data_IF_087331042379
#
_entry.id   IF_087331042379
#
_cell.length_a   1.000
_cell.length_b   1.000
_cell.length_c   1.000
_cell.angle_alpha   90.00
_cell.angle_beta   90.00
_cell.angle_gamma   90.00
#
_symmetry.space_group_name_H-M   'P 1'
#
loop_
_entity.id
_entity.type
_entity.pdbx_description
1 polymer ?
#
# COMPACT_ATOMS: atom_id res chain seq x y z
N UNK A 1 -10.65 -0.61 -14.86
CA UNK A 1 -10.60 -1.85 -15.72
C UNK A 1 -11.34 -2.91 -15.15
N UNK A 2 -12.29 -3.60 -15.83
CA UNK A 2 -12.87 -4.76 -15.45
C UNK A 2 -12.08 -6.04 -15.67
N UNK A 3 -11.81 -6.99 -14.18
CA UNK A 3 -11.05 -7.80 -14.16
C UNK A 3 -12.49 -8.92 -13.85
N UNK A 4 -12.47 -10.55 -14.62
CA UNK A 4 -12.85 -11.39 -14.26
C UNK A 4 -12.19 -12.23 -13.47
N UNK A 5 -12.97 -12.62 -12.24
CA UNK A 5 -12.35 -13.86 -10.93
C UNK A 5 -13.34 -14.50 -10.57
N UNK A 6 -13.02 -15.54 -9.75
CA UNK A 6 -13.91 -16.77 -9.54
C UNK A 6 -15.01 -16.40 -8.45
N UNK A 7 -16.45 -16.69 -9.09
CA UNK A 7 -17.35 -16.07 -7.76
C UNK A 7 -17.04 -16.64 -6.42
N UNK A 8 -16.89 -16.11 -5.34
CA UNK A 8 -16.16 -16.85 -4.23
C UNK A 8 -17.42 -16.79 -3.25
N UNK A 9 -19.04 -16.52 -3.38
CA UNK A 9 -19.96 -16.46 -2.73
C UNK A 9 -20.60 -17.77 -2.21
N UNK A 10 -21.29 -17.93 -0.97
CA UNK A 10 -20.95 -19.30 -1.16
C UNK A 10 -22.18 -20.32 -1.33
N UNK A 11 -23.17 -19.34 -2.38
CA UNK A 11 -24.81 -20.11 -3.03
C UNK A 11 -23.95 -19.77 -4.61
N UNK A 12 -23.01 -19.67 -4.82
CA UNK A 12 -22.44 -19.61 -6.40
C UNK A 12 -22.47 -21.06 -6.76
N UNK A 13 -22.86 -21.06 -8.70
CA UNK A 13 -23.07 -22.08 -9.38
C UNK A 13 -21.21 -22.52 -9.17
N UNK A 14 -20.77 -23.86 -9.25
CA UNK A 14 -19.71 -24.18 -9.73
C UNK A 14 -19.21 -23.31 -10.74
N UNK A 15 -17.82 -23.40 -10.82
CA UNK A 15 -17.01 -22.21 -12.08
C UNK A 15 -17.95 -21.30 -12.69
N UNK A 16 -18.60 -20.35 -12.07
CA UNK A 16 -19.40 -19.11 -12.33
C UNK A 16 -17.97 -18.29 -11.74
N UNK A 17 -18.41 -17.14 -12.81
CA UNK A 17 -17.51 -15.60 -12.52
C UNK A 17 -18.14 -14.22 -12.57
N UNK A 18 -17.34 -13.73 -11.75
CA UNK A 18 -18.07 -12.14 -11.57
C UNK A 18 -16.66 -11.23 -12.36
N UNK A 19 -17.86 -10.46 -12.97
CA UNK A 19 -16.89 -9.03 -13.15
C UNK A 19 -16.67 -7.77 -11.67
N UNK A 20 -15.13 -7.83 -11.59
CA UNK A 20 -14.72 -6.69 -10.91
C UNK A 20 -13.96 -5.75 -10.81
N UNK A 21 -14.70 -4.50 -10.89
CA UNK A 21 -13.73 -3.42 -10.57
C UNK A 21 -12.15 -3.17 -10.29
N UNK A 22 -11.16 -3.48 -11.03
CA UNK A 22 -10.00 -2.81 -10.71
C UNK A 22 -9.47 -1.55 -11.52
N UNK A 23 -8.48 -1.21 -10.19
CA UNK A 23 -7.75 0.48 -10.48
C UNK A 23 -6.88 0.21 -11.35
N UNK A 24 -6.50 1.04 -12.28
CA UNK A 24 -5.88 1.20 -13.36
C UNK A 24 -4.47 2.19 -13.14
N UNK A 25 -3.43 1.97 -13.15
CA UNK A 25 -2.44 3.02 -13.26
C UNK A 25 -1.97 3.53 -14.18
N UNK A 26 -1.82 5.14 -14.80
CA UNK A 26 -1.72 5.73 -15.26
C UNK A 26 0.08 6.31 -15.44
N UNK A 27 0.40 5.97 -14.68
CA UNK A 27 1.54 6.43 -14.52
C UNK A 27 2.29 6.57 -13.32
N UNK A 28 3.75 6.67 -12.72
CA UNK A 28 4.39 6.72 -11.26
C UNK A 28 4.77 8.18 -11.47
N UNK A 29 4.68 9.14 -10.28
CA UNK A 29 5.16 10.35 -9.54
C UNK A 29 6.14 9.42 -8.76
N UNK A 30 7.70 9.97 -9.37
CA UNK A 30 8.50 9.51 -8.67
C UNK A 30 9.26 10.58 -7.34
N UNK A 31 10.07 10.45 -7.19
CA UNK A 31 10.28 11.44 -6.19
C UNK A 31 11.37 12.62 -6.57
N UNK A 32 11.69 12.36 -7.72
CA UNK A 32 12.06 13.69 -8.22
C UNK A 32 11.09 14.97 -8.78
N UNK A 33 10.17 13.86 -9.48
CA UNK A 33 9.08 14.81 -10.11
C UNK A 33 8.27 15.50 -8.90
N UNK A 34 7.94 14.68 -7.61
CA UNK A 34 7.34 15.15 -6.57
C UNK A 34 8.19 16.43 -5.70
N UNK A 35 9.47 16.40 -6.12
CA UNK A 35 10.15 17.36 -5.22
C UNK A 35 10.34 18.61 -6.16
N UNK A 36 10.20 18.28 -7.27
CA UNK A 36 10.00 19.08 -8.09
C UNK A 36 8.74 20.38 -8.11
N UNK A 37 7.66 19.41 -8.23
CA UNK A 37 6.63 19.78 -7.74
C UNK A 37 6.36 20.58 -6.61
N UNK A 38 6.71 20.31 -5.38
CA UNK A 38 6.67 21.09 -4.15
C UNK A 38 7.15 21.94 -4.06
N UNK A 39 8.65 21.86 -4.95
CA UNK A 39 9.33 23.48 -4.84
C UNK A 39 8.57 24.31 -5.74
N UNK A 40 8.03 24.26 -6.84
CA UNK A 40 7.24 25.15 -7.75
C UNK A 40 5.91 25.40 -7.07
N UNK A 41 6.07 25.16 -5.69
CA UNK A 41 4.37 25.52 -4.49
C UNK A 41 4.86 26.32 -3.72
N UNK A 42 6.54 26.53 -3.25
CA UNK A 42 7.36 26.66 -1.76
C UNK A 42 7.93 27.46 -1.74
N UNK A 43 9.01 27.81 -0.99
CA UNK A 43 10.00 28.63 -1.26
C UNK A 43 11.34 27.52 -1.10
N UNK A 44 10.89 26.61 -1.25
CA UNK A 44 12.45 25.06 -0.84
C UNK A 44 12.72 25.05 -2.02
N UNK A 45 13.86 24.55 -1.87
CA UNK A 45 14.26 24.17 -3.56
C UNK A 45 14.28 22.33 -3.81
N UNK A 46 13.74 21.95 -5.28
CA UNK A 46 13.86 20.39 -4.89
C UNK A 46 15.13 19.51 -4.38
N UNK A 47 16.09 20.38 -3.87
CA UNK A 47 17.86 19.67 -3.13
C UNK A 47 16.84 19.49 -1.85
N UNK A 48 16.59 20.90 -1.19
CA UNK A 48 15.86 20.66 0.27
C UNK A 48 14.78 19.92 0.73
N UNK A 49 13.47 19.82 -0.46
CA UNK A 49 12.51 18.84 -0.27
C UNK A 49 13.34 17.70 -0.26
N UNK A 50 14.35 16.95 -1.37
CA UNK A 50 14.70 15.56 -1.41
C UNK A 50 15.24 15.11 0.11
N UNK A 51 16.30 16.34 0.61
CA UNK A 51 16.81 16.05 2.14
C UNK A 51 15.87 16.40 2.93
N UNK A 52 14.62 16.84 3.30
CA UNK A 52 13.65 16.92 3.86
C UNK A 52 12.80 15.38 4.21
N UNK A 53 12.58 14.76 3.15
CA UNK A 53 11.88 13.38 2.95
C UNK A 53 13.01 12.39 2.95
N UNK A 54 14.31 12.43 2.89
CA UNK A 54 15.48 11.46 3.22
C UNK A 54 15.66 11.55 5.21
N UNK A 55 15.60 12.33 5.35
CA UNK A 55 15.55 12.62 7.21
C UNK A 55 14.14 12.13 7.67
N UNK A 56 12.75 12.49 7.28
CA UNK A 56 11.66 11.45 7.09
C UNK A 56 11.75 10.90 7.69
N UNK A 57 12.07 10.08 6.74
CA UNK A 57 12.33 8.08 6.50
C UNK A 57 13.27 7.98 7.84
N UNK A 58 14.57 8.69 7.94
CA UNK A 58 15.32 8.10 8.98
C UNK A 58 14.75 8.43 9.98
N UNK A 59 14.00 9.54 10.44
CA UNK A 59 13.31 9.74 11.91
C UNK A 59 12.17 8.55 12.43
N UNK A 60 11.23 8.45 11.06
CA UNK A 60 10.40 7.25 10.75
C UNK A 60 10.44 6.09 11.13
N UNK A 61 11.79 5.70 10.75
CA UNK A 61 12.86 4.46 11.17
C UNK A 61 13.59 4.06 12.75
N UNK A 62 13.42 5.37 13.06
CA UNK A 62 13.85 5.07 14.39
C UNK A 62 12.36 5.18 15.37
N UNK A 63 11.73 6.16 15.44
CA UNK A 63 10.41 5.92 16.15
C UNK A 63 9.57 4.61 15.63
N UNK A 64 9.20 4.14 14.63
CA UNK A 64 8.74 3.04 14.64
C UNK A 64 9.60 1.68 15.11
N UNK A 65 11.02 1.87 15.07
CA UNK A 65 12.11 0.46 16.10
C UNK A 65 11.70 0.91 17.39
N UNK A 66 11.11 1.66 17.89
CA UNK A 66 11.12 2.01 19.42
C UNK A 66 9.60 1.43 19.84
N UNK A 67 8.84 1.11 18.62
CA UNK A 67 7.06 0.60 18.73
C UNK A 67 5.86 2.04 19.01
N UNK A 68 6.32 2.91 18.22
CA UNK A 68 5.98 4.03 18.24
C UNK A 68 5.27 4.49 16.98
N UNK A 69 4.00 4.99 17.55
CA UNK A 69 2.92 5.50 16.44
C UNK A 69 3.56 6.96 15.24
N UNK A 70 4.15 6.74 14.43
CA UNK A 70 4.34 7.99 13.53
C UNK A 70 3.46 8.66 12.68
N UNK A 71 3.30 10.01 13.40
CA UNK A 71 1.74 10.58 12.83
C UNK A 71 2.87 11.82 12.25
N UNK A 72 2.35 12.10 11.09
CA UNK A 72 2.55 12.83 9.71
C UNK A 72 1.65 13.62 9.38
N UNK A 73 1.12 14.75 10.17
CA UNK A 73 -0.10 15.66 10.07
C UNK A 73 -0.96 14.48 9.33
N UNK A 74 -1.73 15.93 8.27
CA UNK A 74 -2.84 15.48 7.05
C UNK A 74 -2.37 14.60 6.25
N UNK A 75 -0.60 13.93 6.12
CA UNK A 75 -0.67 12.65 5.26
C UNK A 75 -1.00 11.43 6.20
N UNK A 76 -0.82 11.32 7.41
CA UNK A 76 -1.63 10.40 8.18
C UNK A 76 -0.71 9.27 9.41
N UNK A 77 -0.79 8.59 9.21
CA UNK A 77 0.04 7.53 10.73
C UNK A 77 0.54 6.60 9.99
N UNK A 78 1.54 6.38 10.36
CA UNK A 78 2.53 4.92 10.30
C UNK A 78 2.51 4.05 12.06
N UNK A 79 2.67 2.73 11.83
CA UNK A 79 2.86 1.55 12.43
C UNK A 79 2.97 0.61 12.15
N UNK A 80 3.81 0.42 12.99
CA UNK A 80 4.54 -1.45 13.37
C UNK A 80 3.46 -2.43 13.75
N UNK A 81 3.02 -3.29 12.98
CA UNK A 81 2.03 -4.61 13.45
C UNK A 81 2.75 -5.44 12.85
N UNK A 82 2.16 -6.78 13.87
CA UNK A 82 3.22 -8.15 13.31
C UNK A 82 2.04 -8.77 13.68
N UNK A 83 2.00 -9.90 13.08
CA UNK A 83 1.31 -11.40 13.68
C UNK A 83 2.52 -11.86 14.31
N UNK A 84 1.24 -12.88 15.40
CA UNK A 84 2.24 -14.49 15.80
C UNK A 84 1.56 -15.67 15.99
N UNK A 85 1.97 -16.91 15.52
CA UNK A 85 1.13 -18.49 16.65
C UNK A 85 0.98 -17.60 17.83
N UNK A 86 -0.27 -18.40 17.83
CA UNK A 86 -0.70 -18.36 19.34
C UNK A 86 -0.55 -19.73 20.12
N UNK A 87 -0.02 -19.63 21.68
CA UNK A 87 0.29 -20.59 22.19
C UNK A 87 -1.17 -20.92 23.32
N UNK A 88 -1.06 -22.17 23.84
CA UNK A 88 -1.74 -22.81 25.40
C UNK A 88 -1.38 -21.88 26.47
N UNK A 89 0.11 -21.56 26.53
CA UNK A 89 0.35 -21.27 27.67
C UNK A 89 1.51 -19.58 27.87
N UNK A 90 1.32 -18.31 28.33
CA UNK A 90 2.50 -17.48 28.39
C UNK A 90 3.83 -18.09 28.27
N UNK A 91 3.96 -19.49 29.05
CA UNK A 91 5.21 -19.48 29.06
C UNK A 91 5.65 -20.37 27.91
N UNK A 92 4.94 -20.94 26.90
CA UNK A 92 5.93 -21.72 25.68
C UNK A 92 5.80 -20.22 24.31
N UNK A 93 5.42 -18.88 24.55
CA UNK A 93 5.40 -17.81 23.74
C UNK A 93 7.00 -17.59 23.66
N UNK A 94 7.26 -17.37 22.48
CA UNK A 94 8.15 -17.21 22.12
C UNK A 94 8.52 -15.65 21.21
N UNK A 95 9.97 -14.85 21.09
CA UNK A 95 10.08 -13.85 19.96
C UNK A 95 9.95 -14.64 18.53
N UNK A 96 10.22 -16.25 18.47
CA UNK A 96 10.43 -16.87 17.32
C UNK A 96 8.97 -17.42 16.52
N UNK A 97 7.86 -16.54 17.43
CA UNK A 97 6.59 -16.74 17.10
C UNK A 97 6.13 -15.92 16.27
N UNK A 98 7.11 -14.62 16.27
CA UNK A 98 6.33 -13.79 16.10
C UNK A 98 6.99 -13.34 13.98
N UNK A 99 5.82 -13.24 13.68
CA UNK A 99 5.93 -13.40 12.13
C UNK A 99 5.21 -12.37 11.30
N UNK A 100 5.49 -12.24 10.27
CA UNK A 100 4.48 -11.22 8.70
C UNK A 100 4.78 -9.79 9.73
N UNK A 101 6.04 -9.44 9.78
CA UNK A 101 6.13 -7.69 10.26
C UNK A 101 5.69 -6.44 9.45
N UNK A 102 4.41 -5.55 9.79
CA UNK A 102 4.53 -4.97 8.24
C UNK A 102 4.40 -3.40 9.00
N UNK A 103 4.57 -2.36 7.90
CA UNK A 103 4.04 -1.35 8.42
C UNK A 103 2.88 -0.90 8.02
N UNK A 104 1.71 -0.56 8.67
CA UNK A 104 0.29 0.33 8.19
C UNK A 104 0.26 1.25 8.03
N UNK A 105 0.16 2.15 7.33
CA UNK A 105 0.10 3.25 6.66
C UNK A 105 -1.93 3.81 7.08
N UNK A 106 -2.25 5.05 7.45
CA UNK A 106 -3.63 5.09 7.54
C UNK A 106 -3.49 6.59 7.43
N UNK A 107 -4.49 6.91 6.25
CA UNK A 107 -4.23 7.99 5.74
C UNK A 107 -4.77 9.08 6.40
N UNK A 108 -4.65 10.58 6.62
CA UNK A 108 -5.52 11.66 7.50
C UNK A 108 -6.25 12.01 6.08
N UNK A 109 -6.88 12.97 7.21
CA UNK A 109 -8.73 13.67 6.99
C UNK A 109 -8.26 14.11 5.20
N UNK A 110 -7.38 14.77 5.27
CA UNK A 110 -7.81 15.35 3.28
C UNK A 110 -7.69 14.24 2.44
N UNK A 111 -6.69 13.03 2.76
CA UNK A 111 -6.93 12.28 1.77
C UNK A 111 -7.55 11.08 1.63
N UNK A 112 -8.38 10.99 2.99
CA UNK A 112 -9.63 10.44 2.85
C UNK A 112 -10.57 11.55 2.62
N UNK A 113 -10.85 12.62 2.58
CA UNK A 113 -11.79 13.12 2.03
C UNK A 113 -11.86 13.20 0.27
N UNK A 114 -10.55 13.63 -0.11
CA UNK A 114 -10.06 13.84 -1.73
C UNK A 114 -10.61 12.49 -1.73
N UNK A 115 -10.75 11.77 -1.52
CA UNK A 115 -10.96 10.21 -2.19
C UNK A 115 -12.26 10.06 -2.68
N UNK A 116 -13.24 10.63 -1.85
CA UNK A 116 -14.73 10.53 -2.18
C UNK A 116 -15.32 11.22 -3.12
N UNK A 117 -14.34 12.48 -3.96
CA UNK A 117 -14.44 13.13 -4.74
C UNK A 117 -13.85 12.70 -6.19
N UNK A 118 -13.12 11.69 -6.08
CA UNK A 118 -12.61 10.93 -7.04
C UNK A 118 -13.81 10.68 -8.04
N UNK A 119 -13.97 11.01 -9.28
CA UNK A 119 -14.55 10.32 -10.61
C UNK A 119 -14.01 8.84 -10.84
N UNK A 120 -15.11 7.64 -11.38
CA UNK A 120 -13.97 6.91 -11.79
C UNK A 120 -14.59 6.41 -13.38
N UNK A 121 -13.69 6.46 -14.59
CA UNK A 121 -13.86 6.31 -15.62
C UNK A 121 -13.80 4.79 -15.95
N UNK A 122 -15.10 3.82 -16.95
CA UNK A 122 -14.40 2.60 -17.76
C UNK A 122 -13.55 2.66 -18.53
N UNK A 123 -12.28 2.04 -18.28
CA UNK A 123 -11.30 2.44 -19.32
C UNK A 123 -11.75 1.23 -20.39
N UNK A 124 -12.73 1.42 -22.05
CA UNK A 124 -12.52 0.25 -23.09
C UNK A 124 -11.47 -0.83 -22.81
N UNK A 125 -11.73 -2.11 -22.24
CA UNK A 125 -11.02 -3.06 -22.51
C UNK A 125 -11.31 -3.21 -24.13
N UNK A 126 -9.96 -2.71 -24.46
CA UNK A 126 -9.24 -3.81 -26.24
C UNK A 126 -9.09 -5.23 -26.05
N UNK A 127 -9.62 -6.19 -26.67
CA UNK A 127 -10.03 -7.36 -26.72
C UNK A 127 -10.00 -8.34 -25.78
N UNK A 128 -10.96 -9.17 -25.36
CA UNK A 128 -10.21 -10.36 -24.33
C UNK A 128 -8.99 -11.13 -24.68
N UNK A 129 -7.88 -10.40 -23.97
CA UNK A 129 -6.90 -11.29 -23.81
C UNK A 129 -7.30 -12.82 -23.59
N UNK A 130 -6.99 -13.36 -24.49
CA UNK A 130 -7.24 -15.36 -24.74
C UNK A 130 -5.81 -15.92 -23.60
N UNK A 131 -5.86 -16.02 -22.50
CA UNK A 131 -4.50 -17.05 -22.35
C UNK A 131 -3.59 -16.10 -21.82
N UNK A 132 -3.24 -16.33 -21.03
CA UNK A 132 -1.71 -16.26 -19.82
C UNK A 132 -2.30 -16.71 -18.17
N UNK A 133 -2.73 -18.35 -18.89
CA UNK A 133 -2.30 -19.15 -17.88
C UNK A 133 -0.87 -19.44 -17.25
N UNK A 134 -0.29 -19.20 -16.29
CA UNK A 134 1.13 -19.10 -15.81
C UNK A 134 2.15 -18.15 -15.21
N UNK A 135 2.25 -17.39 -14.33
CA UNK A 135 2.80 -16.62 -13.68
C UNK A 135 2.93 -16.95 -12.84
N UNK A 136 4.39 -17.54 -11.91
CA UNK A 136 4.91 -18.09 -10.65
C UNK A 136 4.81 -16.69 -9.90
N UNK A 137 4.41 -17.13 -8.40
CA UNK A 137 4.20 -16.17 -7.42
C UNK A 137 6.10 -16.19 -7.51
N UNK A 138 6.52 -14.79 -8.09
CA UNK A 138 7.53 -14.14 -7.82
C UNK A 138 7.76 -12.99 -6.80
N UNK A 139 7.68 -13.57 -5.40
CA UNK A 139 8.19 -12.75 -4.35
C UNK A 139 9.35 -12.13 -4.33
N UNK A 140 9.49 -11.56 -4.47
CA UNK A 140 11.11 -11.06 -4.27
C UNK A 140 11.28 -10.88 -2.32
N UNK A 141 12.53 -11.78 -2.84
CA UNK A 141 12.91 -12.30 -1.04
C UNK A 141 13.80 -11.36 -0.95
N UNK A 142 14.05 -11.39 0.20
CA UNK A 142 14.59 -10.75 1.60
C UNK A 142 16.06 -10.39 1.55
N UNK A 143 16.41 -9.37 1.79
CA UNK A 143 17.65 -8.86 2.15
C UNK A 143 17.16 -8.16 3.39
#
# INVERSE_FOLDING_TARGET
>A
KLVLRKDMRKDAAEGSKLYYASANTTGTCDVYELCDLISAQSTASSGDVKLILDELVNVMRRNLGKGEVVKVGELGSFQLQFGSTGTLTEKEFSHALIKSRRIVFRPGKLLKDAIKNYTFEKIASGAPDEGSAGGEDDRPGEL
#
